data_IF_824123350782
#
_entry.id   IF_824123350782
#
_cell.length_a   1.000
_cell.length_b   1.000
_cell.length_c   1.000
_cell.angle_alpha   90.00
_cell.angle_beta   90.00
_cell.angle_gamma   90.00
#
_symmetry.space_group_name_H-M   'P 1'
#
loop_
_entity.id
_entity.type
_entity.pdbx_description
1 polymer ?
#
# COMPACT_ATOMS: atom_id res chain seq x y z
N UNK A 1 5.71 21.06 -20.04
CA UNK A 1 5.26 19.65 -20.04
C UNK A 1 5.21 19.19 -18.34
N UNK A 2 4.59 18.74 -18.02
CA UNK A 2 4.79 18.17 -16.89
C UNK A 2 5.05 16.30 -17.02
N UNK A 3 6.13 16.03 -16.92
CA UNK A 3 6.45 14.24 -16.92
C UNK A 3 5.25 13.82 -16.69
N UNK A 4 4.96 13.01 -17.16
CA UNK A 4 3.40 11.53 -16.95
C UNK A 4 4.24 10.73 -16.41
N UNK A 5 4.03 10.52 -15.28
CA UNK A 5 4.27 9.93 -13.97
C UNK A 5 3.90 8.65 -14.25
N UNK A 6 4.85 7.58 -14.13
CA UNK A 6 4.70 5.89 -14.93
C UNK A 6 3.38 5.77 -13.53
N UNK A 7 2.71 4.62 -13.49
CA UNK A 7 1.55 3.62 -12.44
C UNK A 7 2.55 3.05 -11.05
N UNK A 8 3.74 2.72 -11.36
CA UNK A 8 4.21 2.40 -10.12
C UNK A 8 4.66 3.71 -9.36
N UNK A 9 5.43 4.71 -9.74
CA UNK A 9 5.29 5.77 -9.56
C UNK A 9 4.36 6.42 -8.87
N UNK A 10 3.45 6.74 -8.84
CA UNK A 10 2.20 7.36 -8.67
C UNK A 10 1.35 5.96 -7.60
N UNK A 11 1.56 4.74 -7.76
CA UNK A 11 0.97 3.93 -6.81
C UNK A 11 1.86 4.41 -5.22
N UNK A 12 2.86 4.72 -5.41
CA UNK A 12 4.00 4.78 -4.30
C UNK A 12 3.82 6.11 -3.83
N UNK A 13 3.58 6.92 -4.69
CA UNK A 13 3.39 8.31 -4.05
C UNK A 13 1.75 8.34 -3.38
N UNK A 14 0.86 7.73 -3.67
CA UNK A 14 -0.02 7.57 -3.08
C UNK A 14 0.11 6.57 -1.76
N UNK A 15 0.76 5.45 -1.81
CA UNK A 15 1.45 4.54 -0.37
C UNK A 15 1.58 5.44 0.19
N UNK A 16 2.98 6.17 0.22
CA UNK A 16 3.50 7.01 1.23
C UNK A 16 2.91 8.22 1.13
N UNK A 17 1.75 8.85 1.07
CA UNK A 17 0.35 9.74 1.41
C UNK A 17 -0.67 9.05 2.31
N UNK A 18 -1.21 7.77 2.25
CA UNK A 18 -1.67 6.92 2.98
C UNK A 18 -1.02 6.82 4.31
N UNK A 19 0.43 6.36 3.87
CA UNK A 19 1.14 5.86 5.58
C UNK A 19 1.46 6.80 6.58
N UNK A 20 1.55 8.23 5.59
CA UNK A 20 1.94 9.98 6.46
C UNK A 20 0.64 9.59 7.42
N UNK A 21 -0.93 9.99 6.89
CA UNK A 21 -2.27 9.82 7.00
C UNK A 21 -2.19 9.15 8.34
N UNK A 22 -2.07 8.06 8.06
CA UNK A 22 -2.55 6.99 8.97
C UNK A 22 -1.43 6.93 10.27
N UNK A 23 -0.34 7.34 9.86
CA UNK A 23 0.69 7.34 11.20
C UNK A 23 0.29 8.85 12.22
N UNK A 24 -0.48 9.49 11.45
CA UNK A 24 -0.36 10.80 12.40
C UNK A 24 -1.91 11.35 12.56
N UNK A 25 -3.03 10.12 11.59
CA UNK A 25 -4.55 10.30 12.51
C UNK A 25 -4.59 9.27 12.94
N UNK A 26 -4.56 8.09 14.20
CA UNK A 26 -5.14 7.30 14.30
C UNK A 26 -6.58 6.49 14.41
N UNK A 27 -7.66 7.68 14.01
CA UNK A 27 -8.85 7.59 12.97
C UNK A 27 -9.12 7.62 11.80
N UNK A 28 -7.90 7.00 11.12
CA UNK A 28 -7.88 7.09 9.07
C UNK A 28 -8.36 5.93 9.28
N UNK A 29 -9.12 5.92 7.95
CA UNK A 29 -9.73 4.64 7.81
C UNK A 29 -8.09 3.69 7.46
N UNK A 30 -7.13 3.97 7.07
CA UNK A 30 -6.28 3.12 6.95
C UNK A 30 -5.29 3.05 7.80
N UNK A 31 -5.42 3.45 9.42
CA UNK A 31 -4.89 3.08 10.65
C UNK A 31 -4.56 1.82 10.72
N UNK A 32 -3.23 1.07 11.04
CA UNK A 32 -3.39 -0.54 11.37
C UNK A 32 -3.74 -0.99 10.48
N UNK A 33 -4.11 -0.91 8.59
CA UNK A 33 -4.50 -1.44 8.03
C UNK A 33 -3.43 -2.17 6.76
N UNK A 34 -3.94 -3.20 5.91
CA UNK A 34 -3.30 -3.05 4.80
C UNK A 34 -3.86 -2.44 3.59
N UNK A 35 -3.35 -1.95 2.37
CA UNK A 35 -3.91 -1.26 1.60
C UNK A 35 -3.83 -1.33 0.74
N UNK A 36 -3.90 -1.61 -0.72
CA UNK A 36 -4.08 -2.16 -1.96
C UNK A 36 -4.32 -0.85 -2.93
N UNK A 37 -3.20 -0.90 -3.38
CA UNK A 37 -3.45 0.16 -4.79
C UNK A 37 -3.29 -0.57 -6.30
N UNK A 38 -4.57 -0.03 -7.07
CA UNK A 38 -4.52 -0.38 -8.44
C UNK A 38 -4.23 1.19 -9.26
N UNK A 39 -3.65 1.52 -10.48
CA UNK A 39 -3.86 2.06 -11.71
C UNK A 39 -4.02 3.48 -10.79
N UNK A 40 -3.13 4.18 -9.17
CA UNK A 40 -3.39 5.19 -8.65
C UNK A 40 -4.37 5.48 -7.83
N UNK A 41 -5.17 4.42 -7.47
CA UNK A 41 -6.47 4.19 -6.41
C UNK A 41 -6.41 3.38 -5.08
N UNK A 42 -6.72 3.85 -4.22
CA UNK A 42 -7.29 2.32 -3.17
C UNK A 42 -8.36 1.90 -3.60
N UNK A 43 -7.80 0.71 -3.87
CA UNK A 43 -8.65 -0.79 -4.16
C UNK A 43 -9.32 -1.44 -2.95
N UNK A 44 -8.22 -1.62 -2.27
CA UNK A 44 -8.87 -2.69 -0.99
C UNK A 44 -8.04 -2.39 0.35
N UNK A 45 -8.51 -1.97 1.41
CA UNK A 45 -8.57 -1.97 2.78
C UNK A 45 -8.46 -3.42 3.40
N UNK A 46 -7.68 -3.81 4.57
CA UNK A 46 -7.92 -5.33 4.76
C UNK A 46 -7.20 -4.86 5.92
N UNK A 47 -7.28 -6.31 6.69
CA UNK A 47 -6.74 -6.41 8.25
C UNK A 47 -5.96 -7.19 8.10
N UNK A 48 -5.83 -8.19 6.77
CA UNK A 48 -4.86 -9.33 6.41
C UNK A 48 -3.76 -9.13 5.36
N UNK A 49 -2.51 -9.69 5.52
CA UNK A 49 -1.79 -10.01 4.18
C UNK A 49 -1.98 -10.71 3.24
N UNK A 50 -2.97 -11.81 3.65
CA UNK A 50 -3.61 -12.62 3.06
C UNK A 50 -4.96 -12.07 1.88
N UNK A 51 -5.38 -11.44 2.79
CA UNK A 51 -7.38 -10.76 2.19
C UNK A 51 -6.52 -9.90 1.54
N UNK A 52 -5.57 -8.90 1.91
CA UNK A 52 -4.96 -7.81 0.59
C UNK A 52 -4.74 -8.48 -0.39
N UNK A 53 -3.30 -9.29 -0.30
CA UNK A 53 -3.08 -10.23 -1.86
C UNK A 53 -4.26 -10.92 -2.62
N UNK A 54 -5.06 -11.68 -1.85
CA UNK A 54 -6.27 -11.96 -2.33
C UNK A 54 -7.14 -11.23 -3.63
N UNK A 55 -7.73 -10.49 -2.72
CA UNK A 55 -8.29 -9.28 -3.44
C UNK A 55 -7.67 -8.54 -4.33
N UNK A 56 -6.58 -7.92 -4.23
CA UNK A 56 -5.82 -7.26 -4.93
C UNK A 56 -5.47 -7.91 -6.15
N UNK A 57 -5.12 -9.20 -6.30
CA UNK A 57 -5.28 -9.92 -7.42
C UNK A 57 -6.25 -9.85 -8.26
N UNK A 58 -7.54 -10.39 -7.48
CA UNK A 58 -8.74 -10.24 -7.94
C UNK A 58 -9.67 -9.38 -8.99
N UNK A 59 -9.02 -8.03 -8.34
CA UNK A 59 -9.41 -6.75 -8.92
C UNK A 59 -8.47 -5.94 -10.42
N UNK A 60 -6.86 -6.00 -9.88
CA UNK A 60 -6.10 -5.84 -10.72
C UNK A 60 -4.99 -7.12 -11.05
N UNK A 61 -4.98 -8.01 -11.88
CA UNK A 61 -4.28 -8.80 -12.22
C UNK A 61 -2.81 -8.85 -12.78
N UNK A 62 -2.34 -7.46 -13.18
CA UNK A 62 -1.44 -7.09 -13.83
C UNK A 62 -0.37 -6.79 -12.68
N UNK A 63 0.57 -7.37 -11.98
CA UNK A 63 1.46 -6.89 -10.85
C UNK A 63 2.10 -5.34 -10.73
N UNK A 64 2.10 -5.10 -11.91
CA UNK A 64 3.08 -4.04 -12.74
C UNK A 64 2.05 -2.70 -12.34
N UNK A 65 0.79 -2.86 -12.09
CA UNK A 65 -0.31 -2.03 -11.86
C UNK A 65 -0.82 -1.68 -10.48
N UNK A 66 -0.08 -2.53 -9.91
CA UNK A 66 -0.69 -2.81 -8.53
C UNK A 66 0.92 -2.09 -7.57
N UNK A 67 0.41 -1.69 -5.79
CA UNK A 67 0.85 -1.87 -5.05
C UNK A 67 0.32 -2.13 -3.99
N UNK A 68 1.33 -2.17 -2.62
CA UNK A 68 0.90 -2.65 -1.84
C UNK A 68 1.34 -2.05 0.07
N UNK A 69 0.96 -1.24 0.84
CA UNK A 69 1.14 -0.87 1.91
C UNK A 69 0.94 -1.48 2.83
N UNK A 70 1.58 -1.37 4.38
CA UNK A 70 0.74 -1.92 5.59
C UNK A 70 1.11 -0.22 5.97
N UNK A 71 -0.28 0.29 6.55
CA UNK A 71 -0.42 1.82 7.00
C UNK A 71 0.06 1.76 8.80
N UNK A 72 0.84 3.09 8.77
CA UNK A 72 1.03 3.28 10.03
C UNK A 72 2.29 2.52 10.62
N UNK A 73 2.94 1.65 9.68
CA UNK A 73 4.34 1.70 9.81
C UNK A 73 5.71 2.71 9.90
N UNK A 74 6.34 2.48 10.47
CA UNK A 74 7.23 3.68 10.06
C UNK A 74 9.08 2.79 9.32
N UNK A 75 8.73 2.95 8.13
CA UNK A 75 9.64 2.36 7.02
C UNK A 75 10.86 2.91 7.28
N UNK A 76 11.17 3.88 8.39
CA UNK A 76 12.88 4.77 8.69
C UNK A 76 13.74 3.76 9.74
N UNK A 77 13.29 2.90 9.63
CA UNK A 77 13.31 1.29 10.74
C UNK A 77 13.96 0.33 10.06
N UNK A 78 14.88 -0.39 10.56
CA UNK A 78 14.95 -1.24 9.41
C UNK A 78 14.61 -2.86 10.68
N UNK A 79 13.86 -3.26 10.15
CA UNK A 79 13.42 -4.78 10.51
C UNK A 79 13.89 -6.14 9.81
N UNK A 80 14.06 -6.58 10.93
CA UNK A 80 15.23 -7.96 10.33
C UNK A 80 13.70 -9.44 10.28
N UNK A 81 14.14 -9.90 9.11
CA UNK A 81 13.95 -11.38 8.93
C UNK A 81 14.53 -12.29 9.40
N UNK A 82 13.92 -13.03 10.61
CA UNK A 82 14.41 -14.15 10.75
C UNK A 82 14.66 -15.23 11.10
N UNK A 83 13.44 -15.47 9.64
CA UNK A 83 12.90 -17.06 8.56
C UNK A 83 11.91 -17.08 8.14
N UNK A 84 12.51 -17.35 7.02
CA UNK A 84 11.33 -17.69 5.96
C UNK A 84 10.99 -18.95 6.15
N UNK A 85 10.16 -19.35 6.29
CA UNK A 85 9.30 -20.82 6.61
C UNK A 85 8.94 -20.94 4.95
#
# INVERSE_FOLDING_TARGET
MTPTQSIPEINRALAEQINREARANPQSPYANKFVGIANGQVVVVADTPEELSRRLRQIEPDPKKCFAVEASRDYSIVEEIWRIV
#
